data_IF_784355411303
#
_entry.id   IF_784355411303
#
_cell.length_a   1.000
_cell.length_b   1.000
_cell.length_c   1.000
_cell.angle_alpha   90.00
_cell.angle_beta   90.00
_cell.angle_gamma   90.00
#
_symmetry.space_group_name_H-M   'P 1'
#
loop_
_entity.id
_entity.type
_entity.pdbx_description
1 polymer ?
#
# COMPACT_ATOMS: atom_id res chain seq x y z
N UNK A 1 -21.52 -10.37 19.01
CA UNK A 1 -21.80 -10.78 17.61
C UNK A 1 -21.55 -10.05 16.24
N UNK A 2 -22.14 -8.82 16.44
CA UNK A 2 -22.01 -8.15 14.98
C UNK A 2 -20.79 -8.07 14.15
N UNK A 3 -19.13 -8.40 15.08
CA UNK A 3 -17.91 -8.36 14.57
C UNK A 3 -17.38 -9.40 13.85
N UNK A 4 -18.23 -10.72 14.91
CA UNK A 4 -17.37 -12.12 14.46
C UNK A 4 -17.82 -12.46 13.16
N UNK A 5 -19.35 -12.73 12.79
CA UNK A 5 -19.25 -12.92 11.69
C UNK A 5 -19.02 -12.03 10.49
N UNK A 6 -19.27 -11.12 9.90
CA UNK A 6 -18.34 -10.45 8.65
C UNK A 6 -16.74 -10.70 8.91
N UNK A 7 -15.81 -10.54 9.91
CA UNK A 7 -14.48 -11.10 10.36
C UNK A 7 -14.35 -12.83 9.73
N UNK A 8 -15.13 -13.18 10.20
CA UNK A 8 -15.19 -14.89 9.97
C UNK A 8 -15.32 -15.26 8.14
N UNK A 9 -16.33 -14.11 8.00
CA UNK A 9 -16.72 -14.23 6.44
C UNK A 9 -15.42 -13.78 5.41
N UNK A 10 -14.98 -12.43 5.77
CA UNK A 10 -13.71 -12.25 5.10
C UNK A 10 -12.27 -12.98 5.05
N UNK A 11 -12.15 -13.52 6.62
CA UNK A 11 -10.90 -15.09 6.44
C UNK A 11 -11.13 -15.63 5.72
N UNK A 12 -12.40 -16.29 5.71
CA UNK A 12 -12.83 -17.31 4.65
C UNK A 12 -12.30 -17.25 3.33
N UNK A 13 -13.23 -16.02 2.81
CA UNK A 13 -12.87 -15.32 1.52
C UNK A 13 -11.42 -15.48 0.95
N UNK A 14 -10.74 -14.95 2.11
CA UNK A 14 -9.12 -14.02 2.27
C UNK A 14 -8.35 -16.56 1.85
N UNK A 15 -8.67 -16.52 2.57
CA UNK A 15 -8.54 -18.11 3.02
C UNK A 15 -8.40 -19.09 1.69
N UNK A 16 -9.56 -19.03 1.01
CA UNK A 16 -9.98 -19.61 -0.18
C UNK A 16 -9.10 -19.23 -1.02
N UNK A 17 -8.93 -17.95 -1.74
CA UNK A 17 -8.72 -17.29 -2.42
C UNK A 17 -7.06 -17.25 -2.12
N UNK A 18 -6.66 -17.62 -1.14
CA UNK A 18 -4.98 -17.83 -0.66
C UNK A 18 -4.57 -18.95 -0.95
N UNK A 19 -5.51 -20.04 -0.33
CA UNK A 19 -5.46 -21.60 -0.71
C UNK A 19 -4.91 -22.01 -2.59
N UNK A 20 -6.42 -21.15 -3.07
CA UNK A 20 -6.12 -21.53 -4.55
C UNK A 20 -5.27 -21.01 -5.14
N UNK A 21 -4.83 -19.56 -4.84
CA UNK A 21 -3.22 -19.30 -5.32
C UNK A 21 -1.98 -19.84 -4.69
N UNK A 22 -1.86 -20.49 -3.75
CA UNK A 22 -1.14 -21.54 -3.20
C UNK A 22 -0.76 -22.33 -4.01
N UNK A 23 -1.96 -23.24 -4.36
CA UNK A 23 -1.68 -24.34 -5.37
C UNK A 23 -0.78 -24.31 -6.76
N UNK A 24 0.04 -23.28 -6.75
CA UNK A 24 0.55 -23.27 -8.20
C UNK A 24 1.85 -22.88 -7.54
N UNK A 25 2.40 -23.24 -6.31
CA UNK A 25 3.77 -23.47 -5.50
C UNK A 25 3.95 -25.04 -4.88
N UNK A 26 5.49 -25.16 -4.78
CA UNK A 26 5.83 -26.10 -4.00
C UNK A 26 5.03 -26.88 -2.77
N UNK A 27 5.06 -27.39 -2.14
CA UNK A 27 4.45 -28.17 -0.69
C UNK A 27 4.71 -27.21 0.56
N UNK A 28 6.28 -26.89 0.68
CA UNK A 28 6.60 -26.10 1.52
C UNK A 28 6.42 -25.00 1.26
N UNK A 29 6.40 -24.20 -0.32
CA UNK A 29 6.06 -23.02 0.14
C UNK A 29 4.29 -22.47 0.13
N UNK A 30 3.28 -23.58 -0.09
CA UNK A 30 2.25 -23.07 0.07
C UNK A 30 1.80 -23.66 1.68
N UNK A 31 2.73 -24.06 2.32
CA UNK A 31 2.32 -24.20 3.87
C UNK A 31 2.97 -22.41 4.38
N UNK A 32 4.07 -21.92 3.98
CA UNK A 32 4.77 -21.13 4.46
C UNK A 32 3.57 -19.89 3.90
N UNK A 33 2.73 -19.72 2.92
CA UNK A 33 1.91 -18.99 2.28
C UNK A 33 0.90 -18.91 3.18
N UNK A 34 0.46 -20.35 3.60
CA UNK A 34 -0.73 -20.26 4.48
C UNK A 34 -0.40 -19.84 5.88
N UNK A 35 0.54 -20.06 6.59
CA UNK A 35 1.43 -19.60 7.85
C UNK A 35 1.74 -18.49 7.83
N UNK A 36 1.46 -17.20 6.75
CA UNK A 36 1.75 -16.01 6.96
C UNK A 36 0.55 -15.48 6.35
N UNK A 37 -0.77 -15.99 6.16
CA UNK A 37 -1.80 -15.63 6.22
C UNK A 37 -2.55 -15.72 7.35
N UNK A 38 -2.23 -16.75 8.09
CA UNK A 38 -2.69 -16.83 9.55
C UNK A 38 -1.73 -15.78 10.24
N UNK A 39 -0.45 -15.30 10.30
CA UNK A 39 0.28 -14.14 11.08
C UNK A 39 -0.11 -13.39 10.64
N UNK A 40 -0.73 -12.70 8.94
CA UNK A 40 -1.65 -11.20 9.12
C UNK A 40 -2.75 -11.16 9.74
N UNK A 41 -3.30 -12.36 9.83
CA UNK A 41 -4.37 -12.48 10.72
C UNK A 41 -4.75 -12.47 11.83
N UNK A 42 -3.61 -13.01 12.66
CA UNK A 42 -3.31 -12.92 14.04
C UNK A 42 -2.89 -11.29 14.30
N UNK A 43 -1.72 -10.53 13.02
CA UNK A 43 -1.57 -9.02 13.46
C UNK A 43 -2.51 -8.46 13.31
N UNK A 44 -3.33 -8.26 12.54
CA UNK A 44 -5.19 -7.63 12.39
C UNK A 44 -5.93 -7.51 13.74
N UNK A 45 -5.95 -8.79 14.32
CA UNK A 45 -6.41 -9.06 15.27
C UNK A 45 -5.57 -8.39 16.87
N UNK A 46 -4.12 -8.52 16.58
CA UNK A 46 -3.57 -7.82 17.73
C UNK A 46 -3.28 -6.19 18.02
N UNK A 47 -3.72 -6.22 16.16
CA UNK A 47 -3.60 -4.03 16.37
C UNK A 47 -4.89 -3.70 16.99
N UNK A 48 -5.87 -4.72 16.50
CA UNK A 48 -6.86 -3.61 17.32
C UNK A 48 -7.27 -4.27 18.71
N UNK A 49 -6.76 -5.33 19.37
CA UNK A 49 -6.53 -5.94 20.70
C UNK A 49 -5.63 -4.62 21.63
N UNK A 50 -4.90 -4.22 21.23
CA UNK A 50 -3.54 -3.52 21.59
C UNK A 50 -3.86 -1.92 21.77
N UNK A 51 -4.29 -1.70 20.16
CA UNK A 51 -4.91 -0.02 20.45
C UNK A 51 -6.37 0.24 21.14
N UNK A 52 -7.37 -1.12 20.83
CA UNK A 52 -8.26 -0.36 21.75
C UNK A 52 -8.45 -0.98 23.31
N UNK A 53 -8.34 -2.32 23.50
CA UNK A 53 -7.93 -2.36 24.54
C UNK A 53 -7.30 -2.10 25.61
N UNK A 54 -5.78 -2.47 25.38
CA UNK A 54 -4.49 -2.27 25.81
C UNK A 54 -4.71 -0.16 25.97
N UNK A 55 -4.25 0.89 24.36
CA UNK A 55 -4.36 1.69 24.70
C UNK A 55 -5.25 2.47 25.11
N UNK A 56 -6.71 2.39 24.20
CA UNK A 56 -7.76 2.96 24.23
C UNK A 56 -7.75 3.90 23.14
N UNK A 57 -6.85 4.38 22.45
CA UNK A 57 -6.75 5.30 21.85
C UNK A 57 -5.48 4.78 20.55
N UNK A 58 -5.77 5.74 19.16
CA UNK A 58 -4.84 5.61 18.29
C UNK A 58 -5.38 6.04 17.07
N UNK A 59 -4.55 6.33 16.20
CA UNK A 59 -4.91 6.43 14.89
C UNK A 59 -6.35 5.53 13.90
N UNK A 60 -5.64 4.51 13.97
CA UNK A 60 -6.51 3.25 13.65
C UNK A 60 -8.03 3.54 14.30
N UNK A 61 -7.88 3.69 15.66
CA UNK A 61 -9.55 3.57 16.22
C UNK A 61 -10.13 4.94 15.48
N UNK A 62 -9.64 6.11 15.55
CA UNK A 62 -10.31 7.69 15.14
C UNK A 62 -10.63 7.50 13.61
N UNK A 63 -9.72 6.62 12.63
CA UNK A 63 -10.00 6.68 11.19
C UNK A 63 -11.32 6.03 11.30
N UNK A 64 -11.23 4.31 12.38
CA UNK A 64 -12.23 3.91 12.16
C UNK A 64 -13.76 4.28 12.75
N UNK A 65 -13.81 5.25 13.61
CA UNK A 65 -14.70 5.78 14.40
C UNK A 65 -15.18 6.94 13.29
N UNK A 66 -14.38 7.52 12.36
CA UNK A 66 -14.94 8.78 11.62
C UNK A 66 -15.70 7.59 10.28
N UNK A 67 -15.32 6.77 9.67
CA UNK A 67 -15.15 5.77 8.89
C UNK A 67 -16.55 5.27 9.01
N UNK A 68 -17.27 4.93 10.33
CA UNK A 68 -18.35 4.22 10.42
C UNK A 68 -19.81 5.73 10.71
N UNK A 69 -19.02 6.64 11.02
CA UNK A 69 -20.36 7.87 10.85
C UNK A 69 -20.10 8.45 9.26
N UNK A 70 -19.03 8.01 8.87
CA UNK A 70 -19.09 8.26 7.30
C UNK A 70 -19.92 6.63 6.33
N UNK A 71 -19.82 5.91 7.11
CA UNK A 71 -21.05 4.40 6.56
C UNK A 71 -22.33 4.92 6.52
N UNK A 72 -22.20 5.41 8.36
CA UNK A 72 -24.51 5.73 8.25
C UNK A 72 -24.81 6.64 7.78
N UNK A 73 -23.73 8.05 7.03
CA UNK A 73 -24.56 8.86 6.03
C UNK A 73 -24.89 8.40 4.71
N UNK A 74 -23.63 6.92 4.12
CA UNK A 74 -23.77 6.58 2.68
C UNK A 74 -25.13 5.68 3.13
N UNK A 75 -24.86 5.35 4.06
CA UNK A 75 -26.23 4.38 4.05
C UNK A 75 -27.57 4.86 4.34
N UNK A 76 -27.57 6.19 4.74
CA UNK A 76 -28.46 7.44 4.61
C UNK A 76 -29.01 7.94 3.40
N UNK A 77 -28.00 8.55 2.58
CA UNK A 77 -28.21 8.73 1.06
C UNK A 77 -26.97 8.44 0.01
N UNK A 78 -27.29 7.43 -0.38
CA UNK A 78 -26.18 6.46 -0.90
C UNK A 78 -25.75 8.07 -2.04
N UNK A 79 -26.43 8.33 -3.05
CA UNK A 79 -26.08 9.50 -4.35
C UNK A 79 -25.87 10.42 -3.79
N UNK A 80 -25.70 10.93 -2.46
CA UNK A 80 -25.50 12.79 -1.92
C UNK A 80 -23.90 11.99 -1.14
N UNK A 81 -23.53 11.08 -0.29
CA UNK A 81 -22.44 10.85 0.69
C UNK A 81 -21.54 10.11 -0.31
N UNK A 82 -22.33 9.37 -0.86
CA UNK A 82 -20.92 8.00 -1.17
C UNK A 82 -19.92 8.99 -2.11
N UNK A 83 -20.01 10.38 -3.51
CA UNK A 83 -19.42 10.72 -3.65
C UNK A 83 -18.24 12.06 -2.82
N UNK A 84 -18.98 12.06 -1.88
CA UNK A 84 -18.09 13.39 -0.61
C UNK A 84 -17.23 12.38 0.07
N UNK A 85 -17.24 11.41 0.23
CA UNK A 85 -16.45 10.18 0.89
C UNK A 85 -15.40 9.60 -0.05
N UNK A 86 -15.81 9.53 -0.87
CA UNK A 86 -14.79 9.17 -2.40
C UNK A 86 -13.87 10.51 -2.36
N UNK A 87 -14.43 11.82 -2.57
CA UNK A 87 -13.22 12.81 -2.57
C UNK A 87 -12.40 12.98 -1.78
N UNK A 88 -12.69 12.47 -0.49
CA UNK A 88 -11.68 12.34 0.20
C UNK A 88 -10.51 11.44 0.19
N UNK A 89 -10.84 10.97 -0.82
CA UNK A 89 -9.53 9.96 -1.33
C UNK A 89 -8.58 10.35 -2.58
N UNK A 90 -9.22 11.38 -2.74
CA UNK A 90 -7.77 13.01 -3.92
C UNK A 90 -7.61 14.30 -2.66
N UNK A 91 -7.86 13.65 -1.79
CA UNK A 91 -7.33 14.90 -0.74
C UNK A 91 -8.23 16.45 -0.64
N UNK A 92 -9.65 16.27 -0.74
CA UNK A 92 -10.51 16.97 -1.28
C UNK A 92 -10.91 17.58 0.32
N UNK A 93 -11.77 18.65 0.38
CA UNK A 93 -12.44 19.02 1.45
C UNK A 93 -13.95 18.69 1.04
N UNK A 94 -14.36 17.69 1.66
CA UNK A 94 -15.79 17.31 1.36
C UNK A 94 -17.07 18.35 2.01
N UNK A 95 -17.89 18.53 1.74
CA UNK A 95 -19.14 19.14 1.90
C UNK A 95 -20.15 17.74 3.02
N UNK A 96 -19.52 17.47 4.68
CA UNK A 96 -19.93 16.62 5.39
C UNK A 96 -20.75 17.10 6.44
N UNK A 97 -21.53 16.62 6.91
CA UNK A 97 -22.51 17.07 8.49
C UNK A 97 -21.06 16.33 8.95
N UNK A 98 -20.22 16.13 9.36
CA UNK A 98 -19.54 15.52 10.25
C UNK A 98 -18.07 15.92 10.40
N UNK A 99 -17.10 15.89 11.37
CA UNK A 99 -15.69 16.18 10.84
C UNK A 99 -15.10 15.25 10.95
N UNK A 100 -13.99 15.18 9.96
CA UNK A 100 -12.84 14.30 9.62
C UNK A 100 -12.23 14.68 9.79
N UNK A 101 -11.23 14.03 10.64
CA UNK A 101 -9.58 14.69 11.32
C UNK A 101 -8.89 14.06 9.76
N UNK A 102 -8.22 15.64 9.52
CA UNK A 102 -7.39 15.87 8.15
C UNK A 102 -7.96 15.55 6.91
N UNK A 103 -9.43 16.03 6.91
CA UNK A 103 -9.77 16.28 5.52
C UNK A 103 -8.80 17.42 5.01
N UNK A 104 -9.16 16.81 3.57
CA UNK A 104 -8.05 17.80 2.67
C UNK A 104 -6.48 17.54 2.47
N UNK A 105 -6.25 16.25 3.39
CA UNK A 105 -5.17 15.76 3.25
C UNK A 105 -4.75 14.13 3.25
N UNK A 106 -3.83 13.47 3.47
CA UNK A 106 -4.02 12.01 3.43
C UNK A 106 -4.35 11.86 4.92
N UNK A 107 -4.30 12.54 5.41
CA UNK A 107 -5.56 11.75 6.94
C UNK A 107 -6.40 11.62 6.92
N UNK A 108 -7.10 11.88 6.38
CA UNK A 108 -8.34 11.88 5.57
C UNK A 108 -8.72 10.48 4.79
N UNK A 109 -7.75 9.57 4.13
CA UNK A 109 -7.67 8.68 3.64
C UNK A 109 -8.33 7.97 4.33
N UNK A 110 -7.27 7.42 5.64
CA UNK A 110 -7.84 6.07 6.19
C UNK A 110 -9.12 6.16 6.47
N UNK A 111 -9.65 7.62 6.84
CA UNK A 111 -11.30 7.76 7.57
C UNK A 111 -12.21 7.20 6.35
N UNK A 112 -11.60 7.52 4.88
CA UNK A 112 -12.62 6.96 4.01
C UNK A 112 -12.84 5.95 3.55
N UNK A 113 -11.26 4.99 3.35
CA UNK A 113 -11.73 3.96 3.35
C UNK A 113 -12.18 3.00 4.20
N UNK A 114 -11.52 3.53 5.53
CA UNK A 114 -12.54 2.24 6.53
C UNK A 114 -13.77 2.92 6.41
N UNK A 115 -14.86 4.13 5.97
CA UNK A 115 -16.48 4.37 5.95
C UNK A 115 -16.80 3.10 4.96
N UNK A 116 -15.97 3.58 3.89
CA UNK A 116 -15.93 1.83 2.77
C UNK A 116 -16.01 1.17 2.89
N UNK A 117 -15.14 0.78 3.59
CA UNK A 117 -15.28 -0.79 4.21
C UNK A 117 -16.59 -1.05 4.89
N UNK A 118 -16.64 -0.21 5.91
CA UNK A 118 -18.10 -0.13 7.04
C UNK A 118 -19.13 -0.40 6.74
N UNK A 119 -19.36 0.77 5.56
CA UNK A 119 -20.86 0.08 4.69
C UNK A 119 -20.88 -1.24 4.36
N UNK A 120 -19.91 -1.82 3.42
CA UNK A 120 -19.80 -3.43 3.26
C UNK A 120 -19.71 -4.21 4.62
N UNK A 121 -19.22 -4.06 5.56
CA UNK A 121 -18.62 -5.01 6.59
C UNK A 121 -19.48 -4.57 7.86
N UNK A 122 -20.52 -3.91 8.03
CA UNK A 122 -21.50 -3.76 9.12
C UNK A 122 -20.85 -3.15 10.24
N UNK A 123 -19.62 -1.97 9.79
CA UNK A 123 -19.32 -0.94 10.80
C UNK A 123 -18.02 -2.33 12.09
N UNK A 124 -17.64 -3.30 11.32
CA UNK A 124 -17.03 -3.84 11.76
C UNK A 124 -15.52 -3.66 11.91
N UNK A 125 -14.89 -3.41 12.85
CA UNK A 125 -13.39 -2.62 12.83
C UNK A 125 -12.41 -4.21 12.62
N UNK A 126 -12.88 -5.09 13.44
CA UNK A 126 -11.91 -6.52 13.03
C UNK A 126 -12.21 -6.94 11.76
N UNK A 127 -12.74 -6.88 11.12
CA UNK A 127 -13.33 -6.81 9.67
C UNK A 127 -12.66 -6.22 8.81
N UNK A 128 -12.63 -5.11 9.15
CA UNK A 128 -11.96 -3.97 7.83
C UNK A 128 -10.64 -4.28 7.89
N UNK A 129 -9.84 -4.32 9.50
CA UNK A 129 -8.27 -4.91 9.36
C UNK A 129 -8.13 -6.30 8.73
N UNK A 130 -8.92 -7.02 9.10
CA UNK A 130 -8.79 -8.26 8.25
C UNK A 130 -8.27 -8.31 6.85
N UNK A 131 -9.57 -7.72 6.05
CA UNK A 131 -9.72 -7.04 4.84
C UNK A 131 -8.03 -6.70 4.22
N UNK A 132 -8.02 -5.45 4.82
CA UNK A 132 -6.76 -4.80 4.34
C UNK A 132 -5.23 -5.76 4.66
N UNK A 133 -5.58 -6.48 5.78
CA UNK A 133 -4.75 -7.62 5.48
C UNK A 133 -4.46 -8.66 4.98
N UNK A 134 -5.53 -9.33 4.44
CA UNK A 134 -5.61 -10.14 3.44
C UNK A 134 -5.17 -9.26 2.06
N UNK A 135 -5.63 -7.70 2.21
CA UNK A 135 -4.98 -6.68 0.50
C UNK A 135 -3.80 -6.84 0.76
N UNK A 136 -2.55 -6.44 2.10
CA UNK A 136 -1.19 -6.42 1.90
C UNK A 136 -0.92 -8.14 1.42
N UNK A 137 -1.60 -8.43 2.07
CA UNK A 137 -1.06 -10.11 1.80
C UNK A 137 -0.87 -10.75 0.67
N UNK A 138 -1.47 -10.66 -0.09
CA UNK A 138 -1.74 -10.34 -1.61
C UNK A 138 -0.88 -9.74 -2.48
N UNK A 139 -0.88 -8.35 -1.93
CA UNK A 139 0.07 -7.63 -2.67
C UNK A 139 1.99 -7.95 -2.58
N UNK A 140 2.18 -8.32 -1.49
CA UNK A 140 3.38 -8.88 -1.17
C UNK A 140 3.48 -10.39 -1.84
N UNK A 141 2.73 -11.14 -1.94
CA UNK A 141 2.76 -11.92 -3.29
C UNK A 141 3.43 -11.49 -4.77
N UNK A 142 2.91 -10.16 -4.96
CA UNK A 142 3.32 -9.80 -6.31
C UNK A 142 4.85 -9.65 -6.41
N UNK A 143 5.24 -8.88 -5.37
CA UNK A 143 6.99 -8.68 -4.73
C UNK A 143 7.07 -10.54 -4.88
N UNK A 144 6.91 -10.96 -3.82
CA UNK A 144 7.42 -12.78 -4.04
C UNK A 144 7.74 -12.99 -5.47
N UNK A 145 6.17 -12.96 -6.58
CA UNK A 145 6.75 -13.44 -7.65
C UNK A 145 7.80 -12.92 -8.49
N UNK A 146 8.09 -12.14 -8.53
CA UNK A 146 9.79 -11.27 -8.94
C UNK A 146 10.45 -11.63 -8.46
N UNK A 147 10.77 -11.73 -6.95
CA UNK A 147 12.09 -12.14 -6.18
C UNK A 147 12.09 -13.59 -6.40
N UNK A 148 10.97 -14.41 -6.39
CA UNK A 148 11.03 -16.02 -6.88
C UNK A 148 11.86 -16.21 -8.61
N UNK A 149 11.83 -15.40 -8.96
CA UNK A 149 11.83 -15.38 -10.43
C UNK A 149 13.56 -15.03 -10.59
N UNK A 150 13.73 -14.05 -9.89
CA UNK A 150 15.15 -13.33 -9.75
C UNK A 150 16.21 -14.32 -9.16
N UNK A 151 15.58 -15.22 -8.08
CA UNK A 151 16.74 -16.30 -7.35
C UNK A 151 16.79 -17.53 -7.30
N UNK A 152 17.30 -18.20 -7.10
CA UNK A 152 17.71 -19.33 -6.92
C UNK A 152 16.84 -20.42 -6.21
N UNK A 153 16.10 -21.67 -6.89
CA UNK A 153 15.15 -22.33 -6.01
C UNK A 153 15.51 -22.52 -4.52
N UNK A 154 16.70 -22.84 -4.08
CA UNK A 154 16.97 -23.17 -3.38
C UNK A 154 16.85 -21.83 -1.73
N UNK A 155 17.08 -21.14 -2.40
CA UNK A 155 16.84 -19.32 -2.15
C UNK A 155 15.18 -19.54 -1.39
N UNK A 156 13.98 -19.99 -2.27
CA UNK A 156 12.88 -19.18 -2.28
C UNK A 156 11.66 -19.39 -1.08
N UNK A 157 12.42 -20.72 -0.14
CA UNK A 157 11.85 -20.36 0.97
C UNK A 157 12.00 -18.73 1.78
N UNK A 158 13.25 -18.88 1.98
CA UNK A 158 13.91 -17.77 2.30
C UNK A 158 13.11 -16.23 1.83
N UNK A 159 13.25 -16.07 0.99
CA UNK A 159 12.65 -15.28 -0.27
C UNK A 159 11.17 -15.04 0.97
N UNK A 160 10.68 -16.16 0.57
CA UNK A 160 9.23 -16.05 1.32
C UNK A 160 9.30 -15.35 2.25
N UNK A 161 9.89 -15.85 3.72
CA UNK A 161 9.94 -16.01 4.51
C UNK A 161 10.33 -14.05 4.58
N UNK A 162 11.40 -13.41 4.19
CA UNK A 162 11.39 -12.33 3.74
C UNK A 162 10.40 -10.90 3.31
N UNK A 163 10.06 -11.78 2.67
CA UNK A 163 8.97 -10.99 1.67
C UNK A 163 7.49 -10.72 2.71
N UNK A 164 6.66 -11.90 3.04
CA UNK A 164 5.91 -12.36 4.09
C UNK A 164 5.70 -12.28 5.23
N UNK A 165 6.66 -12.62 5.99
CA UNK A 165 6.98 -13.33 7.33
C UNK A 165 7.80 -11.92 7.77
N UNK A 166 8.63 -11.17 7.79
CA UNK A 166 9.29 -9.65 8.52
C UNK A 166 8.32 -9.43 9.28
N UNK A 167 8.31 -9.43 10.84
CA UNK A 167 7.52 -9.08 11.91
C UNK A 167 6.77 -7.71 11.73
N UNK A 168 7.67 -7.09 11.93
CA UNK A 168 7.32 -5.44 12.03
C UNK A 168 6.21 -5.20 10.75
N UNK A 169 6.55 -5.32 9.60
CA UNK A 169 5.69 -5.28 8.30
C UNK A 169 4.67 -6.36 8.46
N UNK A 170 4.54 -7.30 8.82
CA UNK A 170 3.28 -7.94 8.82
C UNK A 170 2.24 -6.84 9.93
N UNK A 171 3.09 -6.70 11.44
CA UNK A 171 2.23 -6.36 12.26
C UNK A 171 1.57 -4.78 11.58
N UNK A 172 2.84 -3.64 11.24
CA UNK A 172 2.10 -2.47 10.21
C UNK A 172 1.43 -2.55 9.14
N UNK A 173 1.19 -3.50 8.60
CA UNK A 173 0.55 -3.57 7.47
C UNK A 173 -0.84 -4.17 7.68
N UNK A 174 -1.08 -4.44 8.51
CA UNK A 174 -2.33 -5.56 9.26
C UNK A 174 -3.45 -4.63 9.86
N UNK A 175 -3.94 -3.47 9.65
CA UNK A 175 -4.72 -2.45 10.02
C UNK A 175 -4.85 -0.82 9.25
N UNK A 176 -6.05 -1.02 9.65
CA UNK A 176 -6.50 0.65 8.91
C UNK A 176 -5.32 2.02 9.27
N UNK A 177 -4.16 1.52 8.49
CA UNK A 177 -3.15 2.64 8.50
C UNK A 177 -3.14 3.26 7.58
N UNK A 178 -1.95 4.28 7.11
CA UNK A 178 -1.64 4.68 5.51
C UNK A 178 -0.96 3.45 5.48
N UNK A 179 0.13 3.41 6.16
CA UNK A 179 1.18 2.03 5.58
C UNK A 179 0.81 0.96 4.93
N UNK A 180 -0.52 0.53 5.57
CA UNK A 180 -1.28 -0.92 5.27
C UNK A 180 -1.78 -0.22 3.67
N UNK A 181 -2.55 0.94 3.62
CA UNK A 181 -3.22 1.07 2.51
C UNK A 181 -1.80 1.52 1.03
N UNK A 182 -1.12 1.85 1.47
CA UNK A 182 0.42 2.29 0.49
C UNK A 182 0.59 0.28 0.68
N UNK A 183 0.98 -0.65 1.45
CA UNK A 183 1.18 -1.95 0.70
C UNK A 183 0.44 -2.79 0.33
N UNK A 184 -0.71 -2.29 0.37
CA UNK A 184 -2.03 -2.78 -1.00
C UNK A 184 -1.17 -2.71 -2.37
N UNK A 185 -0.74 -1.47 -2.81
CA UNK A 185 -0.07 -1.62 -4.05
C UNK A 185 1.13 -1.91 -4.22
N UNK A 186 1.90 -1.81 -3.30
CA UNK A 186 3.96 -1.76 -3.19
C UNK A 186 4.10 -2.80 -3.80
N UNK A 187 3.66 -4.22 -3.48
CA UNK A 187 4.12 -5.16 -4.44
C UNK A 187 3.65 -5.18 -5.74
N UNK A 188 2.17 -5.11 -5.63
CA UNK A 188 1.70 -5.61 -7.15
C UNK A 188 2.49 -4.38 -8.38
N UNK A 189 2.87 -3.18 -7.53
CA UNK A 189 3.55 -2.10 -8.39
C UNK A 189 4.89 -2.72 -8.60
N UNK A 190 5.47 -3.57 -7.83
CA UNK A 190 7.21 -4.27 -8.34
C UNK A 190 6.38 -5.29 -9.18
N UNK A 191 5.50 -6.28 -9.12
CA UNK A 191 5.41 -7.05 -10.29
C UNK A 191 4.73 -6.81 -11.89
N UNK A 192 3.53 -5.40 -11.48
CA UNK A 192 3.46 -4.77 -12.70
C UNK A 192 4.96 -4.44 -13.62
N UNK A 193 5.63 -3.70 -13.07
CA UNK A 193 7.26 -3.21 -13.40
C UNK A 193 7.37 -4.36 -14.08
N UNK A 194 8.21 -5.38 -13.07
CA UNK A 194 8.45 -6.61 -13.82
C UNK A 194 7.86 -7.16 -14.63
N UNK A 195 6.86 -7.56 -15.10
CA UNK A 195 5.68 -7.92 -16.29
C UNK A 195 5.88 -6.88 -17.59
N UNK A 196 5.82 -5.68 -17.41
CA UNK A 196 6.31 -4.46 -18.36
C UNK A 196 8.15 -5.23 -18.64
N UNK A 197 8.83 -5.37 -18.03
CA UNK A 197 10.27 -5.43 -18.43
C UNK A 197 10.17 -7.09 -19.33
N UNK A 198 9.28 -8.46 -18.89
CA UNK A 198 9.50 -9.45 -19.00
C UNK A 198 8.27 -9.44 -20.50
N UNK A 199 8.06 -8.16 -21.46
CA UNK A 199 7.36 -8.10 -22.66
C UNK A 199 6.07 -8.47 -22.66
N UNK A 200 5.10 -7.67 -21.42
CA UNK A 200 4.02 -7.88 -21.08
C UNK A 200 3.47 -6.19 -20.95
N UNK A 201 3.72 -5.22 -21.60
CA UNK A 201 4.23 -4.07 -21.41
C UNK A 201 2.53 -3.39 -21.12
N UNK A 202 1.65 -3.87 -21.71
CA UNK A 202 0.20 -3.53 -21.91
C UNK A 202 -0.70 -3.90 -20.04
N UNK A 203 -0.02 -5.32 -19.88
CA UNK A 203 -0.65 -5.95 -18.33
C UNK A 203 0.10 -5.22 -17.58
N UNK A 204 1.68 -4.83 -17.78
CA UNK A 204 2.23 -4.33 -16.47
C UNK A 204 2.05 -3.18 -16.26
N UNK A 205 1.85 -2.62 -17.18
CA UNK A 205 1.59 -1.30 -17.26
C UNK A 205 -0.35 -0.96 -16.50
N UNK A 206 -0.78 -1.25 -17.11
CA UNK A 206 -2.34 -1.13 -16.26
C UNK A 206 -2.03 -1.82 -14.44
N UNK A 207 -1.48 -2.70 -14.52
CA UNK A 207 -1.04 -3.36 -13.34
C UNK A 207 -0.15 -1.94 -12.18
N UNK A 208 0.99 -1.66 -12.97
CA UNK A 208 1.39 -0.65 -11.92
C UNK A 208 0.74 0.92 -11.98
N UNK A 209 -0.46 0.98 -12.80
CA UNK A 209 -1.42 2.39 -12.64
C UNK A 209 -2.11 2.17 -11.62
N UNK A 210 -2.76 1.18 -11.41
CA UNK A 210 -4.12 0.24 -10.68
C UNK A 210 -3.18 0.48 -9.50
N UNK A 211 -1.93 -0.28 -9.24
CA UNK A 211 -1.21 0.07 -7.80
C UNK A 211 -0.61 1.23 -7.47
N UNK A 212 -0.09 2.23 -8.13
CA UNK A 212 0.33 3.46 -7.60
C UNK A 212 -0.64 3.92 -6.98
N UNK A 213 -2.14 3.92 -7.47
CA UNK A 213 -3.23 4.88 -6.82
C UNK A 213 -3.29 4.75 -5.35
N UNK A 214 -3.42 2.93 -4.70
CA UNK A 214 -3.33 3.48 -3.09
C UNK A 214 -2.25 4.03 -2.44
N UNK A 215 -0.91 3.78 -3.39
CA UNK A 215 0.35 4.49 -2.55
C UNK A 215 0.11 5.91 -3.04
N UNK A 216 -0.31 6.66 -3.85
CA UNK A 216 -0.08 8.00 -3.96
C UNK A 216 -1.61 9.02 -3.26
N UNK A 217 -2.91 7.90 -2.85
CA UNK A 217 -3.44 8.94 -2.33
C UNK A 217 -3.36 8.88 -0.72
N UNK A 218 -2.37 8.39 -0.18
CA UNK A 218 -1.72 8.35 1.34
C UNK A 218 -0.27 8.83 1.72
N UNK A 219 0.73 8.43 0.28
CA UNK A 219 1.97 8.59 0.66
C UNK A 219 2.39 8.75 -1.00
N UNK A 220 2.19 9.70 -1.91
CA UNK A 220 2.64 9.50 -2.77
C UNK A 220 4.29 9.64 -3.13
N UNK A 221 5.03 10.48 -2.14
CA UNK A 221 6.33 10.26 -1.93
C UNK A 221 7.48 8.31 -2.37
N UNK A 222 6.69 7.72 -2.07
CA UNK A 222 7.01 6.35 -2.26
C UNK A 222 6.90 5.89 -3.68
N UNK A 223 5.98 6.60 -4.42
CA UNK A 223 6.41 6.22 -5.86
C UNK A 223 7.56 6.77 -6.90
N UNK A 224 8.15 8.26 -5.83
CA UNK A 224 9.34 8.30 -6.66
C UNK A 224 10.45 7.82 -6.16
N UNK A 225 10.25 6.85 -5.39
CA UNK A 225 11.31 5.81 -5.12
C UNK A 225 11.16 4.77 -6.08
N UNK A 226 9.95 4.17 -6.28
CA UNK A 226 9.66 3.37 -6.79
C UNK A 226 9.88 3.83 -8.31
N UNK A 227 9.61 4.59 -8.81
CA UNK A 227 9.68 5.22 -10.53
C UNK A 227 11.24 4.88 -10.19
N UNK A 228 12.21 5.87 -9.57
CA UNK A 228 13.51 5.93 -9.61
C UNK A 228 14.03 4.11 -9.79
N UNK A 229 13.63 3.31 -9.06
CA UNK A 229 13.95 1.99 -9.15
C UNK A 229 13.61 0.99 -10.02
N UNK A 230 12.30 1.33 -10.54
CA UNK A 230 11.99 0.91 -11.66
C UNK A 230 12.80 1.46 -13.12
N UNK A 231 13.25 2.81 -13.08
CA UNK A 231 13.87 3.27 -14.15
C UNK A 231 15.24 2.74 -14.33
N UNK A 232 16.07 2.39 -13.18
CA UNK A 232 17.17 1.72 -12.69
C UNK A 232 17.37 0.50 -13.26
N UNK A 233 16.08 -0.47 -13.07
CA UNK A 233 15.72 -1.93 -13.09
C UNK A 233 15.66 -1.75 -15.00
N UNK A 234 15.19 -0.57 -15.48
CA UNK A 234 14.85 -1.17 -17.20
C UNK A 234 15.71 -0.77 -17.53
N UNK A 235 16.74 0.46 -17.37
CA UNK A 235 17.81 0.82 -17.97
C UNK A 235 19.12 -0.17 -17.60
N UNK A 236 19.13 -0.87 -16.00
CA UNK A 236 20.09 -2.04 -16.24
C UNK A 236 19.76 -2.97 -17.38
N UNK A 237 18.34 -3.36 -17.90
CA UNK A 237 18.29 -4.89 -18.17
C UNK A 237 18.61 -4.07 -19.76
N UNK A 238 18.08 -2.91 -20.49
CA UNK A 238 18.77 -2.86 -21.79
C UNK A 238 20.16 -2.86 -21.67
N UNK A 239 21.00 -2.04 -20.47
CA UNK A 239 22.29 -1.98 -21.30
C UNK A 239 22.97 -3.52 -21.04
N UNK A 240 22.54 -4.43 -20.23
CA UNK A 240 22.89 -5.84 -20.30
C UNK A 240 22.46 -6.69 -21.47
N UNK A 241 21.56 -6.34 -22.05
CA UNK A 241 20.83 -7.07 -23.22
C UNK A 241 21.77 -6.27 -24.52
N UNK A 242 21.87 -5.11 -24.54
CA UNK A 242 23.10 -4.64 -25.64
C UNK A 242 24.36 -4.64 -25.60
N UNK A 243 24.43 -5.55 -24.48
CA UNK A 243 26.23 -5.88 -24.21
C UNK A 243 26.14 -7.76 -24.47
N UNK A 244 24.98 -7.97 -25.14
CA UNK A 244 25.02 -9.57 -24.68
C UNK A 244 24.87 -10.30 -23.69
N UNK A 245 25.00 -9.45 -22.69
CA UNK A 245 24.58 -10.02 -21.32
C UNK A 245 26.00 -10.00 -20.39
N UNK A 246 26.78 -9.53 -20.57
CA UNK A 246 28.04 -9.91 -20.44
C UNK A 246 28.78 -8.97 -18.89
N UNK A 247 28.38 -7.60 -19.58
CA UNK A 247 28.77 -6.69 -18.44
C UNK A 247 27.58 -5.24 -18.70
N UNK A 248 27.00 -4.76 -17.84
CA UNK A 248 26.73 -3.41 -17.68
C UNK A 248 27.60 -2.46 -17.75
N UNK A 249 27.65 -1.69 -19.20
CA UNK A 249 28.93 -1.17 -19.75
C UNK A 249 27.53 0.23 -19.87
N UNK A 250 28.08 1.65 -19.31
CA UNK A 250 27.33 2.99 -19.42
C UNK A 250 27.10 3.25 -20.59
N UNK A 251 25.90 3.24 -21.01
CA UNK A 251 25.08 3.40 -22.05
C UNK A 251 24.36 4.65 -21.89
N UNK A 252 24.76 5.92 -22.81
CA UNK A 252 24.44 7.17 -22.17
C UNK A 252 22.89 6.93 -22.99
N UNK A 253 22.70 6.81 -23.81
CA UNK A 253 21.11 6.67 -24.44
C UNK A 253 20.44 6.07 -23.60
N UNK A 254 20.60 4.88 -22.99
CA UNK A 254 19.64 4.08 -22.13
C UNK A 254 19.75 4.90 -20.74
N UNK A 255 20.66 5.64 -20.34
CA UNK A 255 20.98 6.40 -19.28
C UNK A 255 19.86 7.68 -19.36
N UNK A 256 19.86 8.39 -20.20
CA UNK A 256 18.91 9.59 -20.83
C UNK A 256 17.63 8.85 -20.42
N UNK A 257 17.56 7.84 -21.18
CA UNK A 257 15.99 7.12 -21.51
C UNK A 257 15.49 6.99 -19.72
N UNK A 258 16.04 6.32 -18.97
CA UNK A 258 15.57 5.89 -17.72
C UNK A 258 15.74 7.01 -16.88
N UNK A 259 16.79 8.20 -17.06
CA UNK A 259 16.32 9.36 -16.33
C UNK A 259 15.13 10.04 -16.32
N UNK A 260 14.54 10.10 -18.14
CA UNK A 260 13.34 10.40 -18.45
C UNK A 260 12.20 9.93 -18.04
N UNK A 261 12.35 8.52 -17.89
CA UNK A 261 11.57 7.81 -17.54
C UNK A 261 11.16 8.01 -15.59
N UNK A 262 11.95 8.05 -15.50
CA UNK A 262 12.23 8.49 -13.72
C UNK A 262 11.59 9.79 -13.37
N UNK A 263 11.82 11.06 -14.38
CA UNK A 263 11.34 12.15 -14.47
C UNK A 263 9.78 12.16 -14.80
N UNK A 264 9.71 11.72 -15.69
CA UNK A 264 8.63 11.81 -16.31
C UNK A 264 7.18 11.24 -14.95
N UNK A 265 7.28 10.18 -14.72
CA UNK A 265 6.95 9.41 -13.62
C UNK A 265 6.61 10.24 -11.85
N UNK A 266 7.78 10.87 -12.27
CA UNK A 266 7.91 11.82 -10.86
C UNK A 266 6.78 13.19 -11.30
N UNK A 267 6.85 13.78 -12.30
CA UNK A 267 6.19 14.70 -12.99
C UNK A 267 4.37 14.60 -13.03
N UNK A 268 4.18 13.30 -13.36
CA UNK A 268 2.84 12.85 -13.22
C UNK A 268 2.71 12.82 -11.87
N UNK A 269 3.13 12.24 -11.02
CA UNK A 269 2.63 12.30 -9.47
C UNK A 269 2.48 14.14 -9.01
N UNK A 270 3.40 14.36 -9.34
CA UNK A 270 3.86 15.60 -8.85
C UNK A 270 1.98 16.89 -9.92
N UNK A 271 1.47 16.32 -11.13
CA UNK A 271 0.58 16.98 -11.31
C UNK A 271 -0.78 16.66 -10.58
N UNK A 272 -0.76 15.62 -10.16
CA UNK A 272 -1.87 14.56 -9.57
C UNK A 272 -2.29 15.32 -8.13
N UNK A 273 -0.77 15.35 -7.63
CA UNK A 273 -0.91 15.61 -6.03
C UNK A 273 0.43 17.06 -6.34
N UNK A 274 -0.20 18.08 -6.39
CA UNK A 274 0.13 19.40 -6.26
C UNK A 274 1.18 20.36 -5.44
N UNK A 275 0.70 19.17 -4.21
CA UNK A 275 1.45 19.53 -2.87
C UNK A 275 2.95 18.55 -3.33
N UNK A 276 3.18 17.61 -4.22
CA UNK A 276 4.28 16.88 -4.38
C UNK A 276 4.71 17.21 -5.38
N UNK A 277 4.07 18.35 -6.26
CA UNK A 277 4.90 19.00 -7.25
C UNK A 277 6.24 19.57 -7.18
N UNK A 278 7.25 19.00 -8.00
CA UNK A 278 8.85 19.34 -7.60
C UNK A 278 9.19 20.53 -7.00
N UNK A 279 8.62 21.97 -7.16
CA UNK A 279 8.56 22.85 -6.50
C UNK A 279 8.04 23.07 -5.34
N UNK A 280 6.68 22.15 -4.56
CA UNK A 280 6.52 22.61 -4.04
C UNK A 280 7.09 21.55 -2.42
N UNK A 281 8.10 21.01 -3.00
CA UNK A 281 8.72 19.45 -2.38
C UNK A 281 9.89 20.30 -1.06
N UNK A 282 10.60 21.06 -1.43
CA UNK A 282 10.97 21.77 -0.66
C UNK A 282 10.14 22.62 0.79
N UNK A 283 8.84 23.13 0.71
CA UNK A 283 8.31 23.85 1.39
C UNK A 283 7.56 22.29 2.08
N UNK A 284 6.94 21.64 1.76
CA UNK A 284 6.57 20.39 2.29
C UNK A 284 7.71 19.55 3.01
N UNK A 285 8.65 19.48 2.36
CA UNK A 285 9.89 18.74 3.90
C UNK A 285 10.14 19.75 4.68
N UNK A 286 10.32 21.19 4.20
CA UNK A 286 10.09 21.90 6.07
C UNK A 286 8.99 21.77 6.71
N UNK A 287 8.00 21.87 5.73
CA UNK A 287 6.64 21.82 6.84
C UNK A 287 6.58 20.21 7.93
N UNK A 288 7.53 19.48 7.25
CA UNK A 288 6.98 18.18 7.71
C UNK A 288 7.96 18.09 9.06
N UNK A 289 9.23 18.83 8.56
CA UNK A 289 10.28 19.24 9.75
C UNK A 289 9.64 19.98 10.49
N UNK A 290 9.01 20.86 10.36
CA UNK A 290 8.58 21.99 11.68
C UNK A 290 7.40 21.07 12.19
N UNK A 291 6.57 19.78 11.68
CA UNK A 291 5.72 19.20 12.48
C UNK A 291 6.14 18.60 13.44
N UNK A 292 7.50 17.59 13.16
CA UNK A 292 8.57 16.67 13.65
C UNK A 292 9.13 17.46 15.05
N UNK A 293 9.72 18.74 14.53
CA UNK A 293 10.30 19.55 15.71
C UNK A 293 9.17 19.71 17.16
N UNK A 294 7.77 19.85 16.51
CA UNK A 294 6.86 20.24 17.41
C UNK A 294 5.90 19.16 18.64
N UNK A 295 6.58 18.03 18.50
CA UNK A 295 6.32 16.35 18.70
C UNK A 295 7.33 16.31 19.83
N UNK A 296 7.03 16.07 21.06
CA UNK A 296 7.88 15.85 21.89
C UNK A 296 7.88 14.04 22.10
N UNK A 297 8.85 13.47 21.11
CA UNK A 297 8.81 11.96 20.49
C UNK A 297 10.01 11.82 20.34
N UNK A 298 10.74 12.38 20.77
CA UNK A 298 12.02 11.78 20.85
C UNK A 298 13.20 11.09 19.31
N UNK A 299 12.48 11.17 18.33
CA UNK A 299 12.77 10.54 16.94
C UNK A 299 12.91 12.07 16.04
N UNK A 300 13.01 13.12 16.15
CA UNK A 300 13.33 14.49 15.56
C UNK A 300 14.21 14.17 14.67
N UNK A 301 14.23 14.07 12.99
CA UNK A 301 15.23 14.49 12.39
C UNK A 301 15.13 15.64 11.40
N UNK A 302 16.11 16.73 12.46
CA UNK A 302 16.67 17.85 11.60
C UNK A 302 17.59 17.50 10.45
N UNK A 303 17.42 18.00 9.55
CA UNK A 303 18.53 18.53 8.10
C UNK A 303 18.42 19.51 8.50
N UNK A 304 19.96 20.24 8.61
CA UNK A 304 20.71 20.85 8.72
C UNK A 304 21.30 21.48 7.48
#
# INVERSE_FOLDING_TARGET
>A
MGELIPTFFVLCIGAVAAASWARRFTTREQQLIMASLGAHALAACAQVWITRDYYGIGDMLLYHETGVELARLIRFDPGRFLPEVVSLLYHERPYLPVFVLGAGGSSGVPSAVAGLLATVLNDSLYASCMALSIATFFSKGGLYLVLRDALPEEARARVLIACFLAPSVVFWSSGILKETIAMVGFGWFVFGWYRFLRGKPVSGLMIVALSSLPIAIVKPYILFALFLGAAVWWYWERALAASGGRAVVIRPVYLALGSALALGGILAVGELFPRYALDNLGEEASRLQAIGSMQAGGSDYQIA
#
